data_IF_471626501237
#
_entry.id   IF_471626501237
#
_cell.length_a   1.000
_cell.length_b   1.000
_cell.length_c   1.000
_cell.angle_alpha   90.00
_cell.angle_beta   90.00
_cell.angle_gamma   90.00
#
_symmetry.space_group_name_H-M   'P 1'
#
loop_
_entity.id
_entity.type
_entity.pdbx_description
1 polymer ?
#
# COMPACT_ATOMS: atom_id res chain seq x y z
N UNK A 1 -9.09 30.00 -18.45
CA UNK A 1 -7.31 29.20 -18.42
C UNK A 1 -7.81 28.04 -18.07
N UNK A 2 -7.21 26.99 -18.41
CA UNK A 2 -7.42 25.60 -18.19
C UNK A 2 -7.58 25.39 -16.87
N UNK A 3 -8.21 24.61 -15.90
CA UNK A 3 -7.76 24.02 -15.13
C UNK A 3 -6.74 23.71 -14.68
N UNK A 4 -5.53 24.16 -13.84
CA UNK A 4 -4.82 23.59 -13.53
C UNK A 4 -4.19 22.42 -13.12
N UNK A 5 -3.94 21.32 -13.72
CA UNK A 5 -4.10 20.13 -13.82
C UNK A 5 -2.99 19.52 -12.27
N UNK A 6 -3.60 19.41 -11.55
CA UNK A 6 -3.36 19.59 -10.05
C UNK A 6 -2.56 18.23 -9.68
N UNK A 7 -2.70 17.17 -10.36
CA UNK A 7 -2.20 15.75 -10.14
C UNK A 7 -0.66 15.53 -11.07
N UNK A 8 -0.18 14.94 -9.99
CA UNK A 8 0.99 14.38 -10.35
C UNK A 8 1.04 13.84 -12.03
N UNK A 9 2.02 13.40 -12.72
CA UNK A 9 2.05 13.32 -13.67
C UNK A 9 2.57 11.40 -13.58
N UNK A 10 3.42 11.14 -12.43
CA UNK A 10 3.58 10.23 -11.70
C UNK A 10 3.26 9.81 -10.39
N UNK A 11 2.65 8.61 -9.98
CA UNK A 11 2.17 8.58 -8.42
C UNK A 11 1.95 7.24 -8.14
N UNK A 12 2.36 6.96 -6.72
CA UNK A 12 1.44 5.73 -6.08
C UNK A 12 -0.43 5.79 -6.29
N UNK A 13 -0.92 5.27 -7.20
CA UNK A 13 -2.03 4.73 -6.84
C UNK A 13 -2.73 3.95 -5.78
N UNK A 14 -3.61 3.92 -5.10
CA UNK A 14 -3.77 2.92 -4.14
C UNK A 14 -5.60 3.04 -3.81
N UNK A 15 -6.44 2.25 -4.65
CA UNK A 15 -8.10 1.76 -4.10
C UNK A 15 -8.10 1.61 -2.78
N UNK A 16 -8.93 1.94 -2.27
CA UNK A 16 -9.34 1.82 -0.34
C UNK A 16 -10.90 1.36 -0.62
N UNK A 17 -11.54 0.29 0.07
CA UNK A 17 -12.97 0.11 0.22
C UNK A 17 -12.83 -0.85 1.27
N UNK A 18 -13.76 -1.42 2.42
CA UNK A 18 -13.97 -2.05 3.39
C UNK A 18 -12.86 -2.81 3.23
N UNK A 19 -11.81 -3.28 4.72
CA UNK A 19 -11.22 -4.63 4.51
C UNK A 19 -10.69 -4.17 6.03
N UNK A 20 -10.80 -5.86 6.12
CA UNK A 20 -10.70 -7.03 7.50
C UNK A 20 -11.71 -6.70 8.26
N UNK A 21 -13.17 -6.47 7.56
CA UNK A 21 -14.09 -5.84 8.78
C UNK A 21 -14.43 -4.59 8.99
N UNK A 22 -13.40 -3.65 8.96
CA UNK A 22 -13.47 -2.11 9.05
C UNK A 22 -13.97 -1.86 8.08
N UNK A 23 -15.12 -0.54 7.94
CA UNK A 23 -15.59 0.27 7.40
C UNK A 23 -14.39 1.34 6.83
N UNK A 24 -14.62 1.78 5.82
CA UNK A 24 -14.07 3.11 5.47
C UNK A 24 -13.77 4.04 6.14
N UNK A 25 -14.85 4.64 7.02
CA UNK A 25 -14.54 5.65 7.71
C UNK A 25 -13.67 5.12 9.06
N UNK A 26 -14.11 4.25 9.16
CA UNK A 26 -13.13 3.27 10.68
C UNK A 26 -11.19 3.60 10.37
N UNK A 27 -11.34 2.77 8.73
CA UNK A 27 -9.95 3.02 8.65
C UNK A 27 -9.39 4.20 8.76
N UNK A 28 -10.00 5.31 8.07
CA UNK A 28 -9.62 6.73 7.69
C UNK A 28 -9.51 7.28 8.77
N UNK A 29 -10.29 7.24 10.18
CA UNK A 29 -10.56 7.42 11.56
C UNK A 29 -9.15 7.20 12.42
N UNK A 30 -8.75 5.84 11.87
CA UNK A 30 -7.42 5.06 12.55
C UNK A 30 -6.23 5.33 11.27
N UNK A 31 -6.15 5.78 10.67
CA UNK A 31 -5.03 6.55 10.09
C UNK A 31 -4.71 7.97 10.32
N UNK A 32 -6.01 8.94 10.62
CA UNK A 32 -5.62 9.53 10.75
C UNK A 32 -5.23 9.98 12.34
N UNK A 33 -5.81 9.20 13.41
CA UNK A 33 -4.75 8.74 14.44
C UNK A 33 -3.32 8.17 14.57
N UNK A 34 -3.50 7.68 13.44
CA UNK A 34 -1.54 7.33 13.56
C UNK A 34 -0.75 8.78 12.57
N UNK A 35 -1.59 9.46 11.94
CA UNK A 35 -0.68 10.42 11.10
C UNK A 35 -0.56 11.71 12.19
N UNK A 36 -1.64 11.47 13.18
CA UNK A 36 -1.49 13.13 14.04
C UNK A 36 -0.48 12.15 15.38
N UNK A 37 -0.91 11.35 16.15
CA UNK A 37 0.36 10.79 17.11
C UNK A 37 1.70 10.62 16.08
N UNK A 38 1.78 10.68 15.08
CA UNK A 38 3.26 10.39 14.43
C UNK A 38 4.02 11.50 13.91
N UNK A 39 3.23 12.56 14.23
CA UNK A 39 3.41 14.05 13.37
C UNK A 39 3.41 14.24 11.96
N UNK A 40 2.40 13.70 11.42
CA UNK A 40 2.25 13.11 9.76
C UNK A 40 2.54 11.98 9.13
N UNK A 41 2.78 11.05 10.19
CA UNK A 41 3.52 10.16 9.52
C UNK A 41 2.03 8.95 9.59
N UNK A 42 1.90 8.31 9.01
CA UNK A 42 0.84 6.55 9.08
C UNK A 42 1.60 5.43 7.91
N UNK A 43 0.97 4.97 8.35
CA UNK A 43 1.32 3.38 7.41
C UNK A 43 0.33 3.15 6.54
N UNK A 44 0.21 2.52 5.29
CA UNK A 44 -0.88 1.83 4.71
C UNK A 44 -0.36 1.08 4.23
N UNK A 45 -1.30 -0.39 4.91
CA UNK A 45 -1.33 -1.76 4.00
C UNK A 45 -1.90 -2.09 2.63
N UNK A 46 -0.70 -2.88 2.10
CA UNK A 46 -1.36 -3.18 0.57
C UNK A 46 -1.21 -4.58 0.28
N UNK A 47 -2.08 -5.29 -0.57
CA UNK A 47 -2.05 -6.40 -0.91
C UNK A 47 -1.31 -7.23 -1.87
N UNK A 48 -0.53 -6.07 -3.03
CA UNK A 48 0.39 -6.99 -3.52
C UNK A 48 1.69 -6.05 -3.74
N UNK A 49 3.00 -6.69 -4.26
CA UNK A 49 4.19 -6.10 -4.17
C UNK A 49 4.58 -4.90 -5.43
N UNK A 50 4.49 -3.53 -4.77
CA UNK A 50 5.14 -2.49 -5.86
C UNK A 50 6.47 -2.33 -5.70
N UNK A 51 7.38 -2.85 -4.85
CA UNK A 51 8.82 -3.05 -4.79
C UNK A 51 9.43 -2.21 -5.96
N UNK A 52 9.45 -3.03 -6.94
CA UNK A 52 10.55 -2.85 -8.16
C UNK A 52 9.95 -0.98 -8.94
N UNK A 53 8.37 -1.49 -9.38
CA UNK A 53 7.95 0.10 -9.39
C UNK A 53 8.13 1.05 -9.00
N UNK A 54 8.23 1.01 -7.69
CA UNK A 54 8.33 2.09 -6.46
C UNK A 54 9.67 2.50 -6.02
N UNK A 55 10.72 1.62 -6.66
CA UNK A 55 12.70 1.89 -6.99
C UNK A 55 12.51 2.74 -8.25
N UNK A 56 11.59 2.57 -9.17
CA UNK A 56 11.63 3.40 -10.18
C UNK A 56 11.33 4.97 -10.10
N UNK A 57 9.98 4.77 -9.35
CA UNK A 57 9.22 6.08 -8.73
C UNK A 57 9.95 7.00 -8.37
N UNK A 58 10.76 6.48 -7.09
CA UNK A 58 11.37 7.47 -6.66
C UNK A 58 13.26 7.76 -6.91
N UNK A 59 13.28 6.89 -8.13
CA UNK A 59 14.43 7.47 -8.67
C UNK A 59 14.07 8.81 -9.15
N UNK A 60 12.72 9.04 -10.11
CA UNK A 60 12.46 9.79 -11.10
C UNK A 60 11.67 11.18 -10.47
N UNK A 61 11.27 10.86 -9.12
CA UNK A 61 10.41 11.87 -8.31
C UNK A 61 11.27 12.29 -6.74
N UNK A 62 11.64 13.64 -7.23
CA UNK A 62 11.91 13.64 -5.50
C UNK A 62 10.83 13.33 -4.73
N UNK A 63 9.57 14.08 -4.71
CA UNK A 63 8.64 14.25 -3.60
C UNK A 63 7.46 12.61 -4.24
N UNK A 64 7.74 11.76 -4.32
CA UNK A 64 6.42 11.02 -4.61
C UNK A 64 5.33 10.90 -3.80
N UNK A 65 3.89 10.70 -4.75
CA UNK A 65 3.09 10.70 -3.70
C UNK A 65 2.11 9.72 -3.99
N UNK A 66 1.32 9.62 -3.04
CA UNK A 66 0.48 8.19 -3.19
C UNK A 66 -1.09 9.46 -3.63
N UNK A 67 -1.87 8.64 -4.36
CA UNK A 67 -3.60 9.26 -4.22
C UNK A 67 -4.49 7.94 -3.84
N UNK A 68 -5.26 8.41 -2.76
CA UNK A 68 -5.96 7.48 -2.21
C UNK A 68 -7.56 7.81 -3.06
N UNK A 69 -8.25 6.73 -3.74
CA UNK A 69 -9.34 6.64 -4.26
C UNK A 69 -10.40 5.46 -3.66
N UNK A 70 -11.37 5.72 -3.11
CA UNK A 70 -12.22 4.91 -3.13
C UNK A 70 -12.42 3.69 -4.16
N UNK A 71 -12.71 2.15 -3.71
CA UNK A 71 -13.35 1.30 -4.90
C UNK A 71 -14.86 1.55 -5.21
N UNK A 72 -15.06 1.69 -6.99
CA UNK A 72 -16.34 1.81 -7.59
C UNK A 72 -17.07 0.50 -7.32
N UNK A 73 -16.32 -0.61 -6.99
CA UNK A 73 -17.08 -1.77 -6.97
C UNK A 73 -17.19 -2.15 -5.08
N UNK A 74 -18.40 -3.08 -5.02
CA UNK A 74 -18.54 -3.34 -3.94
C UNK A 74 -17.83 -4.47 -3.13
N UNK A 75 -17.00 -4.40 -1.49
CA UNK A 75 -16.17 -5.02 -0.90
C UNK A 75 -16.72 -6.42 -1.39
N UNK A 76 -15.75 -6.99 -1.79
CA UNK A 76 -15.86 -8.81 -1.19
C UNK A 76 -16.86 -9.51 -0.20
N UNK A 77 -17.37 -10.36 -0.52
CA UNK A 77 -17.64 -11.00 1.42
C UNK A 77 -16.13 -10.83 2.28
N UNK A 78 -15.53 -11.72 2.18
CA UNK A 78 -14.22 -11.98 2.63
C UNK A 78 -13.60 -10.83 3.18
N UNK A 79 -13.67 -9.27 1.91
CA UNK A 79 -13.53 -8.20 2.65
C UNK A 79 -14.13 -7.98 4.46
N UNK A 80 -15.33 -7.93 4.11
CA UNK A 80 -16.51 -7.39 5.20
C UNK A 80 -16.24 -8.56 6.53
N UNK A 81 -15.95 -9.97 6.13
CA UNK A 81 -16.11 -11.04 6.85
C UNK A 81 -14.39 -12.10 6.98
N UNK A 82 -13.43 -11.34 7.55
CA UNK A 82 -12.29 -12.20 7.42
C UNK A 82 -12.38 -13.31 8.49
N UNK A 83 -11.38 -14.29 8.21
CA UNK A 83 -11.45 -15.89 9.12
C UNK A 83 -10.96 -14.90 10.49
N UNK A 84 -9.38 -14.73 9.97
CA UNK A 84 -8.91 -14.58 11.15
C UNK A 84 -7.87 -12.67 10.50
N UNK A 85 -7.29 -11.55 11.29
CA UNK A 85 -6.69 -10.52 11.24
C UNK A 85 -5.84 -10.95 11.78
N UNK A 86 -4.38 -10.70 11.15
CA UNK A 86 -2.71 -10.45 11.26
C UNK A 86 -2.53 -9.05 11.48
N UNK A 87 -1.61 -8.93 12.56
CA UNK A 87 -1.05 -7.30 12.78
C UNK A 87 -0.23 -7.39 13.13
N UNK A 88 0.56 -6.38 12.28
CA UNK A 88 2.41 -5.85 11.77
C UNK A 88 2.43 -4.94 12.51
N UNK A 89 3.72 -4.92 12.96
CA UNK A 89 4.79 -3.92 14.03
C UNK A 89 6.30 -3.59 13.21
N UNK A 90 6.35 -4.77 12.58
CA UNK A 90 8.04 -4.28 11.87
C UNK A 90 7.86 -4.57 10.20
N UNK A 91 8.05 -4.49 9.43
CA UNK A 91 9.06 -4.85 8.31
C UNK A 91 10.44 -4.52 8.12
N UNK A 92 10.23 -4.79 7.09
CA UNK A 92 12.33 -4.63 6.15
C UNK A 92 11.89 -3.66 5.08
N UNK A 93 12.50 -2.44 4.89
CA UNK A 93 12.47 -1.47 3.31
C UNK A 93 12.96 -1.82 2.57
N UNK A 94 12.99 -1.32 1.41
CA UNK A 94 13.77 -2.04 0.52
C UNK A 94 14.81 -1.55 -0.11
N UNK A 95 15.85 -1.11 1.12
CA UNK A 95 17.33 -1.17 1.05
C UNK A 95 17.76 -2.44 2.19
N UNK A 96 16.44 -2.99 2.60
CA UNK A 96 17.10 -4.43 3.37
C UNK A 96 17.35 -4.11 4.83
N UNK A 97 16.70 -2.91 5.69
CA UNK A 97 17.29 -2.44 6.45
C UNK A 97 15.56 -2.86 7.46
N UNK A 98 15.92 -3.35 8.53
CA UNK A 98 14.83 -3.62 9.72
C UNK A 98 14.50 -2.52 10.09
N UNK A 99 12.60 -2.50 9.98
CA UNK A 99 11.86 -0.81 10.85
C UNK A 99 11.01 -1.52 11.52
N UNK A 100 10.88 -0.61 12.53
CA UNK A 100 9.66 -0.79 13.54
C UNK A 100 8.60 0.58 13.25
N UNK A 101 7.27 -0.01 13.33
CA UNK A 101 6.21 0.99 12.99
C UNK A 101 5.97 1.23 14.11
N UNK A 102 6.33 2.86 14.02
CA UNK A 102 6.03 3.29 15.44
C UNK A 102 4.96 4.21 15.81
N UNK A 103 4.42 4.67 14.89
CA UNK A 103 3.44 5.34 15.12
C UNK A 103 1.81 4.47 14.94
N UNK A 104 1.80 3.26 14.58
CA UNK A 104 0.87 2.30 13.86
C UNK A 104 0.95 0.87 14.08
N UNK A 105 0.33 0.32 13.39
CA UNK A 105 -0.45 -1.12 13.52
C UNK A 105 -0.89 -1.39 11.90
N UNK A 106 -0.54 -1.72 11.40
CA UNK A 106 -0.77 -2.15 9.80
C UNK A 106 -1.41 -3.65 10.22
N UNK A 107 -2.81 -3.77 9.47
CA UNK A 107 -3.89 -5.15 9.38
C UNK A 107 -3.81 -5.36 8.23
N UNK A 108 -3.80 -7.31 8.23
CA UNK A 108 -4.36 -8.08 7.00
C UNK A 108 -4.91 -9.11 7.00
N UNK A 109 -5.76 -9.41 6.06
CA UNK A 109 -6.31 -10.83 6.57
C UNK A 109 -5.15 -12.05 6.57
N UNK A 110 -5.42 -12.63 7.41
CA UNK A 110 -4.42 -13.70 7.17
C UNK A 110 -4.69 -14.73 6.83
N UNK A 111 -3.87 -15.59 6.11
CA UNK A 111 -4.16 -16.48 4.98
C UNK A 111 -4.66 -17.99 6.10
N UNK A 112 -5.94 -18.14 5.94
CA UNK A 112 -6.14 -19.68 6.85
C UNK A 112 -5.14 -21.10 5.76
N UNK A 113 -4.39 -21.18 6.62
CA UNK A 113 -3.39 -22.39 6.69
C UNK A 113 -2.71 -22.69 5.51
N UNK A 114 -1.25 -22.58 5.18
CA UNK A 114 -0.83 -23.31 3.98
C UNK A 114 -0.31 -22.23 2.72
N UNK A 115 0.03 -20.76 2.63
CA UNK A 115 0.41 -19.94 1.93
C UNK A 115 1.14 -18.97 3.06
N UNK A 116 2.41 -18.72 3.33
CA UNK A 116 3.13 -17.59 3.31
C UNK A 116 3.40 -16.44 2.25
N UNK A 117 1.70 -15.66 1.83
CA UNK A 117 1.72 -14.79 1.54
C UNK A 117 2.27 -13.97 2.26
N UNK A 118 3.61 -12.82 1.57
CA UNK A 118 3.88 -11.26 1.76
C UNK A 118 2.91 -10.56 2.08
N UNK A 119 3.15 -9.86 3.44
CA UNK A 119 2.38 -8.49 3.14
C UNK A 119 3.21 -7.22 2.88
N UNK A 120 3.02 -6.16 2.62
CA UNK A 120 3.42 -4.87 2.39
C UNK A 120 2.70 -3.47 2.96
N UNK A 121 3.61 -2.96 3.27
CA UNK A 121 2.97 -1.26 3.39
C UNK A 121 3.85 -0.37 2.74
N UNK A 122 2.87 0.78 2.67
CA UNK A 122 3.23 1.91 2.08
C UNK A 122 3.62 3.07 3.40
N UNK A 123 5.34 3.67 3.11
CA UNK A 123 5.15 4.70 4.66
C UNK A 123 4.79 6.57 3.97
N UNK A 124 3.80 6.97 4.79
CA UNK A 124 3.15 7.48 3.76
C UNK A 124 2.96 9.38 5.11
N UNK A 125 3.21 10.25 4.08
CA UNK A 125 3.04 11.06 5.63
C UNK A 125 2.31 12.32 4.63
N UNK A 126 1.84 13.05 5.74
CA UNK A 126 0.17 13.37 5.27
C UNK A 126 0.14 15.21 6.60
N UNK A 127 0.42 16.37 5.85
CA UNK A 127 0.32 17.32 7.14
C UNK A 127 -1.57 17.35 6.98
N UNK A 128 -1.90 17.52 5.81
CA UNK A 128 -3.61 17.51 5.64
C UNK A 128 -3.92 16.63 6.80
N UNK A 129 -5.64 16.44 6.94
CA UNK A 129 -6.41 15.46 7.49
C UNK A 129 -7.04 14.23 6.37
N UNK A 130 -6.84 13.08 7.11
CA UNK A 130 -7.05 12.18 6.14
C UNK A 130 -8.52 11.87 5.97
N UNK A 131 -9.62 12.51 7.18
CA UNK A 131 -10.88 12.09 7.62
C UNK A 131 -11.77 13.35 7.00
N UNK A 132 -11.00 14.01 5.99
CA UNK A 132 -11.99 14.86 5.25
C UNK A 132 -11.58 14.38 3.95
N UNK A 133 -12.97 14.28 2.94
CA UNK A 133 -12.85 14.34 1.52
C UNK A 133 -12.45 16.08 0.96
N UNK A 134 -11.48 16.07 0.21
CA UNK A 134 -10.63 17.65 -0.51
C UNK A 134 -11.15 16.92 -1.53
N UNK A 135 -12.12 18.22 -2.27
CA UNK A 135 -11.98 18.28 -3.97
C UNK A 135 -10.76 18.31 -4.51
N UNK A 136 -10.08 17.03 -5.05
CA UNK A 136 -9.30 16.69 -5.45
C UNK A 136 -10.00 16.40 -6.83
N UNK A 137 -9.30 17.07 -7.84
CA UNK A 137 -9.86 16.21 -9.47
C UNK A 137 -9.74 14.67 -9.23
N UNK A 138 -10.41 13.76 -10.27
CA UNK A 138 -10.22 12.69 -10.59
C UNK A 138 -9.73 12.71 -11.40
N UNK A 139 -9.42 11.22 -11.97
CA UNK A 139 -8.94 10.33 -13.00
C UNK A 139 -9.73 9.01 -13.41
N UNK A 140 -9.86 8.54 -14.56
CA UNK A 140 -10.11 7.52 -15.27
C UNK A 140 -9.06 6.91 -15.27
N UNK A 141 -9.34 5.36 -15.19
CA UNK A 141 -8.48 3.91 -14.49
C UNK A 141 -7.74 4.13 -16.43
N UNK A 142 -8.44 4.53 -17.87
CA UNK A 142 -7.92 4.68 -19.28
C UNK A 142 -6.89 5.63 -19.31
N UNK A 143 -6.81 6.83 -17.70
CA UNK A 143 -5.95 7.68 -17.79
C UNK A 143 -4.62 7.54 -17.55
N UNK A 144 -4.24 6.15 -17.21
CA UNK A 144 -2.91 5.99 -15.86
C UNK A 144 -2.75 4.75 -16.76
N UNK A 145 -1.58 4.35 -16.89
CA UNK A 145 -0.59 3.01 -17.30
C UNK A 145 0.03 2.68 -16.13
N UNK A 146 0.79 1.34 -15.95
CA UNK A 146 1.97 1.14 -14.94
C UNK A 146 2.51 1.85 -15.80
N UNK A 147 3.77 2.02 -14.50
CA UNK A 147 4.94 3.08 -14.73
C UNK A 147 6.17 2.21 -15.63
N UNK A 148 6.09 1.07 -15.08
CA UNK A 148 7.38 -0.35 -15.36
C UNK A 148 6.79 -0.33 -16.79
N UNK A 149 5.87 -0.87 -16.63
CA UNK A 149 5.36 -1.74 -18.28
C UNK A 149 4.59 -0.98 -19.03
N UNK A 150 4.20 0.31 -18.95
CA UNK A 150 3.63 0.89 -19.75
C UNK A 150 1.83 -0.11 -20.19
N UNK A 151 1.50 -0.93 -19.36
CA UNK A 151 0.21 -1.86 -19.57
C UNK A 151 -0.25 -0.77 -18.26
N UNK A 152 -1.63 -1.18 -19.24
CA UNK A 152 -3.31 -0.79 -18.37
C UNK A 152 -3.46 -1.21 -16.44
N UNK A 153 -3.57 -0.51 -16.21
CA UNK A 153 -4.01 -1.08 -14.73
C UNK A 153 -5.42 -1.60 -14.81
N UNK A 154 -5.01 -2.85 -14.24
CA UNK A 154 -6.18 -4.05 -14.06
C UNK A 154 -7.20 -3.22 -12.95
N UNK A 155 -8.42 -3.74 -12.77
CA UNK A 155 -9.15 -3.20 -12.23
C UNK A 155 -8.95 -4.05 -10.64
N UNK A 156 -8.18 -5.27 -10.97
CA UNK A 156 -7.96 -6.32 -9.74
C UNK A 156 -6.71 -5.43 -8.85
N UNK A 157 -5.82 -4.86 -9.56
CA UNK A 157 -5.25 -3.91 -9.09
C UNK A 157 -5.62 -2.87 -8.24
N UNK A 158 -5.35 -3.37 -7.02
CA UNK A 158 -5.92 -2.41 -5.68
C UNK A 158 -4.83 -1.30 -5.21
N UNK A 159 -3.04 -1.28 -5.85
CA UNK A 159 -2.22 -0.64 -5.06
C UNK A 159 -1.53 -1.00 -6.79
N UNK A 160 -1.05 0.25 -7.75
CA UNK A 160 -0.25 0.39 -8.67
C UNK A 160 1.04 2.06 -8.97
N UNK A 161 2.02 1.49 -9.14
CA UNK A 161 3.02 2.37 -9.27
C UNK A 161 2.39 3.16 -10.64
N UNK A 162 1.83 4.82 -11.50
CA UNK A 162 1.24 4.73 -12.49
C UNK A 162 2.25 6.25 -13.16
N UNK A 163 2.25 6.21 -14.31
CA UNK A 163 1.99 7.71 -15.13
C UNK A 163 0.57 8.06 -15.87
N UNK A 164 0.83 9.24 -16.00
CA UNK A 164 -0.51 9.34 -16.58
C UNK A 164 -0.42 9.57 -18.27
N UNK A 165 -1.18 9.12 -18.83
CA UNK A 165 -1.20 9.84 -20.14
C UNK A 165 -2.72 10.38 -20.54
N UNK A 166 -3.11 10.65 -22.20
CA UNK A 166 -3.68 11.19 -22.74
C UNK A 166 -5.04 10.47 -22.61
N UNK A 167 -5.79 10.85 -21.72
CA UNK A 167 -7.10 10.09 -22.10
C UNK A 167 -8.09 9.53 -23.52
N UNK A 168 -7.93 8.25 -23.24
CA UNK A 168 -8.19 7.89 -24.52
C UNK A 168 -9.85 7.67 -24.69
N UNK A 169 -10.57 7.89 -23.82
CA UNK A 169 -12.06 8.05 -23.73
C UNK A 169 -12.73 7.57 -22.27
N UNK A 170 -14.43 7.87 -22.39
CA UNK A 170 -15.07 7.06 -21.11
C UNK A 170 -14.63 6.81 -19.91
N UNK A 171 -15.35 6.71 -18.78
CA UNK A 171 -15.13 6.02 -17.68
C UNK A 171 -15.79 6.72 -16.80
N UNK A 172 -16.04 6.15 -15.37
CA UNK A 172 -16.15 6.43 -14.40
C UNK A 172 -15.71 7.44 -13.93
N UNK A 173 -14.72 8.33 -13.45
CA UNK A 173 -13.68 9.20 -12.42
C UNK A 173 -13.53 8.11 -11.47
N UNK A 174 -12.37 8.05 -10.94
CA UNK A 174 -11.61 7.62 -9.56
C UNK A 174 -11.63 9.50 -8.85
N UNK A 175 -12.24 9.45 -8.21
CA UNK A 175 -12.18 10.91 -7.51
C UNK A 175 -11.19 10.21 -6.16
N UNK A 176 -10.18 11.34 -5.59
CA UNK A 176 -9.35 11.31 -5.02
C UNK A 176 -10.05 11.69 -3.41
N UNK A 177 -9.63 11.11 -2.97
CA UNK A 177 -10.11 11.07 -1.33
C UNK A 177 -9.54 11.86 -0.24
N UNK A 178 -8.11 11.57 -0.47
CA UNK A 178 -6.92 12.60 0.08
C UNK A 178 -5.50 12.21 -0.82
N UNK A 179 -4.27 12.73 -0.59
CA UNK A 179 -3.19 12.49 -0.64
C UNK A 179 -2.33 12.32 0.35
N UNK A 180 -0.92 11.88 -0.03
CA UNK A 180 0.31 11.54 0.83
C UNK A 180 1.18 11.42 0.22
N UNK A 181 2.59 12.17 0.96
CA UNK A 181 3.97 11.74 0.23
C UNK A 181 4.07 10.50 0.73
N UNK A 182 5.11 9.79 0.04
CA UNK A 182 5.66 8.51 0.29
C UNK A 182 7.11 9.14 0.80
N UNK A 183 7.07 8.74 1.98
CA UNK A 183 8.68 8.96 2.65
C UNK A 183 9.45 8.00 3.06
N UNK A 184 10.47 7.88 3.07
CA UNK A 184 11.93 7.25 3.27
C UNK A 184 10.82 6.05 4.68
N UNK A 185 11.08 4.19 4.80
CA UNK A 185 11.56 4.04 3.66
C UNK A 185 10.63 3.52 2.05
N UNK A 186 9.42 4.36 2.40
CA UNK A 186 8.63 4.34 1.15
C UNK A 186 8.00 3.21 1.18
N UNK A 187 8.35 2.28 1.10
CA UNK A 187 8.14 0.65 1.13
C UNK A 187 8.45 -0.47 2.46
N UNK A 188 7.55 -1.31 2.88
CA UNK A 188 7.89 -2.17 3.76
C UNK A 188 7.41 -3.43 3.10
N UNK A 189 8.05 -4.96 3.44
CA UNK A 189 8.01 -5.71 3.79
C UNK A 189 7.54 -6.29 4.81
N UNK A 190 6.53 -6.28 5.36
CA UNK A 190 5.98 -6.64 6.28
C UNK A 190 6.31 -7.89 7.01
N UNK A 191 6.88 -8.36 8.59
CA UNK A 191 7.50 -9.21 9.27
C UNK A 191 6.68 -9.20 10.11
N UNK A 192 6.51 -10.80 11.02
CA UNK A 192 6.45 -10.85 12.30
C UNK A 192 7.38 -10.45 13.55
N UNK A 193 8.71 -10.50 13.37
CA UNK A 193 9.51 -9.74 13.89
C UNK A 193 10.30 -8.73 13.12
N UNK A 194 11.24 -8.09 14.03
CA UNK A 194 12.67 -6.88 13.73
C UNK A 194 13.78 -7.93 13.09
N UNK A 195 13.69 -8.92 13.55
CA UNK A 195 14.88 -9.35 13.19
C UNK A 195 14.94 -9.17 10.98
N UNK A 196 16.12 -9.18 10.86
CA UNK A 196 16.32 -9.37 9.34
C UNK A 196 15.93 -10.70 8.52
N UNK A 197 14.86 -10.65 7.99
CA UNK A 197 14.66 -12.05 7.26
C UNK A 197 16.15 -12.84 6.66
N UNK A 198 16.62 -13.82 7.52
CA UNK A 198 17.53 -14.10 7.19
C UNK A 198 17.41 -14.97 6.11
N UNK A 199 18.23 -14.81 5.37
CA UNK A 199 18.37 -16.61 4.25
C UNK A 199 18.01 -17.86 5.23
N UNK A 200 17.05 -18.00 4.04
CA UNK A 200 16.85 -19.33 4.84
C UNK A 200 17.92 -20.23 4.74
N UNK A 201 18.50 -20.62 5.55
CA UNK A 201 19.72 -21.48 5.79
C UNK A 201 18.73 -23.10 6.04
N UNK A 202 18.55 -23.57 5.26
CA UNK A 202 18.44 -24.86 5.11
C UNK A 202 19.65 -25.96 6.11
N UNK A 203 19.30 -25.70 7.40
CA UNK A 203 20.30 -26.65 8.06
C UNK A 203 19.20 -27.39 9.00
N UNK A 204 19.12 -28.85 8.59
CA UNK A 204 18.79 -29.70 9.45
C UNK A 204 19.94 -30.16 9.64
N UNK A 205 20.47 -30.87 10.67
CA UNK A 205 22.00 -31.55 10.76
C UNK A 205 21.21 -32.66 10.69
N UNK A 206 22.62 -33.84 9.99
CA UNK A 206 22.46 -35.17 10.16
C UNK A 206 22.04 -35.89 11.49
N UNK A 207 21.72 -36.53 11.30
CA UNK A 207 21.21 -37.63 12.28
C UNK A 207 22.15 -38.90 11.68
N UNK A 208 23.03 -39.03 12.45
CA UNK A 208 23.80 -40.42 12.46
C UNK A 208 23.65 -41.52 13.87
N UNK A 209 23.12 -42.60 13.56
CA UNK A 209 23.37 -43.79 14.47
C UNK A 209 23.28 -43.33 16.00
N UNK A 210 22.42 -44.55 16.79
CA UNK A 210 22.73 -45.12 17.04
C UNK A 210 22.02 -46.05 17.82
N UNK A 211 21.45 -47.32 17.50
CA UNK A 211 20.77 -48.63 17.99
C UNK A 211 21.10 -49.38 17.91
N UNK A 212 22.21 -50.26 18.08
CA UNK A 212 22.76 -52.02 17.73
C UNK A 212 23.75 -52.22 19.27
#
# INVERSE_FOLDING_TARGET
MPPIDTLPSQFCWTKFGTEAGDEVDAIRARKESERRSGGGLFYWGIGNSVGPSLRLLVSQVREPEVLFTPMLSRPAYLDVNPASVASWRFGVGLDGVPHALRTGVVTSKSPVVNRARRHFALVCHSEDRLDVDLDYEGFTSSSVVNLRTGAQVGSSQVTSIVRRVPELGGGRPYRVAFRARLVAPYFLTLTSSSEPLGECESALPMQDALWA
#
